data_IF_544924820723
#
_entry.id   IF_544924820723
#
_cell.length_a   1.000
_cell.length_b   1.000
_cell.length_c   1.000
_cell.angle_alpha   90.00
_cell.angle_beta   90.00
_cell.angle_gamma   90.00
#
_symmetry.space_group_name_H-M   'P 1'
#
loop_
_entity.id
_entity.type
_entity.pdbx_description
1 polymer ?
#
# COMPACT_ATOMS: atom_id res chain seq x y z
N UNK A 1 -4.27 -8.86 11.06
CA UNK A 1 -3.64 -8.09 9.82
C UNK A 1 -2.85 -6.98 10.17
N UNK A 2 -1.93 -6.99 9.17
CA UNK A 2 -1.32 -5.54 8.99
C UNK A 2 -1.71 -4.48 7.86
N UNK A 3 -1.75 -3.51 7.82
CA UNK A 3 -2.60 -2.88 6.92
C UNK A 3 -1.44 -2.83 5.84
N UNK A 4 0.00 -2.44 6.52
CA UNK A 4 0.96 -2.25 5.72
C UNK A 4 1.14 -3.34 4.39
N UNK A 5 0.72 -4.47 4.00
CA UNK A 5 0.17 -5.66 3.74
C UNK A 5 -0.57 -5.16 2.83
N UNK A 6 -1.53 -3.98 2.56
CA UNK A 6 -2.57 -4.00 1.44
C UNK A 6 -1.66 -3.07 1.00
N UNK A 7 -1.28 -2.24 1.44
CA UNK A 7 -0.21 -1.01 0.96
C UNK A 7 0.56 -1.74 -0.17
N UNK A 8 1.12 -2.27 0.43
CA UNK A 8 2.09 -3.16 -0.79
C UNK A 8 1.69 -3.75 -2.19
N UNK A 9 0.25 -3.87 -2.22
CA UNK A 9 -0.43 -4.09 -3.19
C UNK A 9 -1.22 -3.05 -3.98
N UNK A 10 -0.31 -1.54 -3.58
CA UNK A 10 -1.14 -0.61 -4.40
C UNK A 10 0.33 -0.26 -5.60
N UNK A 11 0.68 -0.74 -6.14
CA UNK A 11 1.84 -1.09 -7.11
C UNK A 11 1.61 -0.31 -8.53
N UNK A 12 2.66 0.58 -8.59
CA UNK A 12 1.49 1.55 -9.88
C UNK A 12 0.34 1.93 -9.94
N UNK A 13 -0.06 2.43 -8.44
CA UNK A 13 -1.12 3.45 -8.28
C UNK A 13 -0.99 4.42 -7.98
N UNK A 14 -1.69 5.82 -8.41
CA UNK A 14 -1.58 7.25 -8.46
C UNK A 14 -1.82 7.57 -6.72
N UNK A 15 -0.73 7.77 -5.90
CA UNK A 15 -1.61 8.40 -5.04
C UNK A 15 -0.96 9.43 -4.56
N UNK A 16 -1.68 10.22 -3.20
CA UNK A 16 -1.11 11.26 -2.70
C UNK A 16 -0.64 11.11 -1.07
N UNK A 17 0.09 11.24 -0.78
CA UNK A 17 0.73 11.17 0.72
C UNK A 17 1.09 12.76 1.29
N UNK A 18 0.51 12.85 2.35
CA UNK A 18 0.65 13.71 3.08
C UNK A 18 1.50 13.18 3.92
N UNK A 19 2.50 14.05 4.31
CA UNK A 19 3.89 14.33 5.37
C UNK A 19 3.16 15.08 6.72
N UNK A 20 3.92 14.47 7.44
CA UNK A 20 3.53 15.06 8.95
C UNK A 20 4.03 16.50 8.89
N UNK A 21 5.20 16.91 8.31
CA UNK A 21 5.84 18.53 8.23
C UNK A 21 4.57 19.23 6.90
N UNK A 22 3.37 18.87 6.79
CA UNK A 22 2.52 19.43 6.17
C UNK A 22 2.65 19.49 4.09
N UNK A 23 3.68 19.20 4.28
CA UNK A 23 4.26 18.63 2.56
C UNK A 23 3.28 17.72 2.08
N UNK A 24 2.93 17.87 0.94
CA UNK A 24 2.04 16.85 -0.18
C UNK A 24 2.89 16.43 -0.93
N UNK A 25 2.88 14.98 -0.93
CA UNK A 25 3.33 13.92 -2.18
C UNK A 25 2.72 13.29 -3.43
N UNK A 26 2.52 13.97 -4.51
CA UNK A 26 1.47 13.08 -5.30
C UNK A 26 2.59 12.56 -6.14
N UNK A 27 2.33 11.49 -6.43
CA UNK A 27 2.85 10.57 -7.80
C UNK A 27 2.40 9.01 -7.70
N UNK A 28 3.05 8.58 -8.67
CA UNK A 28 2.63 6.54 -8.55
C UNK A 28 3.84 5.77 -7.71
N UNK A 29 2.78 5.04 -6.96
CA UNK A 29 3.49 4.39 -6.33
C UNK A 29 4.26 3.44 -6.35
N UNK A 30 5.31 2.81 -6.67
CA UNK A 30 6.61 1.50 -7.38
C UNK A 30 6.60 0.49 -6.09
N UNK A 31 6.34 0.91 -4.92
CA UNK A 31 6.90 -0.01 -3.54
C UNK A 31 6.72 0.68 -2.17
N UNK A 32 6.27 0.00 -1.01
CA UNK A 32 6.53 0.22 0.00
C UNK A 32 6.92 -1.13 1.09
N UNK A 33 7.85 -0.72 1.82
CA UNK A 33 8.39 -1.40 2.57
C UNK A 33 7.91 -2.12 4.09
N UNK A 34 7.90 -3.28 4.90
CA UNK A 34 6.99 -3.51 6.50
C UNK A 34 7.25 -2.11 6.86
N UNK A 35 7.64 -1.53 7.05
CA UNK A 35 8.64 -0.08 7.49
C UNK A 35 7.50 1.29 6.84
N UNK A 36 6.81 1.00 5.74
CA UNK A 36 6.35 2.20 5.55
C UNK A 36 6.95 2.99 4.22
N UNK A 37 8.26 2.75 4.35
CA UNK A 37 9.18 3.48 3.34
C UNK A 37 8.59 2.87 1.98
N UNK A 38 8.16 4.13 1.82
CA UNK A 38 7.32 4.90 -0.19
C UNK A 38 8.43 5.05 -0.81
N UNK A 39 8.63 4.43 -2.07
CA UNK A 39 9.35 4.67 -3.29
C UNK A 39 7.96 5.27 -4.93
N UNK A 40 8.17 6.41 -4.74
CA UNK A 40 7.01 7.15 -5.96
C UNK A 40 8.14 7.49 -7.30
N UNK A 41 7.51 7.31 -8.05
CA UNK A 41 7.85 8.09 -9.50
C UNK A 41 6.97 9.10 -9.92
N UNK A 42 7.48 10.19 -11.19
CA UNK A 42 6.58 11.02 -11.56
C UNK A 42 5.96 11.75 -10.41
N UNK A 43 7.05 12.19 -9.57
CA UNK A 43 6.45 13.14 -8.43
C UNK A 43 6.51 14.71 -8.21
N UNK A 44 5.52 15.39 -7.76
CA UNK A 44 5.17 16.21 -7.84
C UNK A 44 5.33 16.57 -6.37
N UNK A 45 5.37 17.18 -5.61
CA UNK A 45 5.99 17.89 -4.37
C UNK A 45 5.00 19.18 -4.34
N UNK A 46 4.32 19.32 -3.34
CA UNK A 46 3.43 20.55 -3.09
C UNK A 46 3.65 21.07 -1.37
N UNK A 47 3.65 22.13 -1.18
CA UNK A 47 3.49 22.68 0.16
C UNK A 47 2.42 23.53 0.62
N UNK A 48 1.47 23.07 0.38
CA UNK A 48 -0.31 23.98 0.99
C UNK A 48 0.13 24.55 1.67
N UNK A 49 -0.52 25.98 1.01
CA UNK A 49 -0.05 27.48 2.16
C UNK A 49 -0.95 27.79 2.73
N UNK A 50 -1.22 28.00 4.23
CA UNK A 50 -3.09 27.79 4.80
C UNK A 50 -4.04 28.82 4.45
N UNK A 51 -4.87 28.96 4.16
CA UNK A 51 -6.02 29.69 3.59
C UNK A 51 -6.32 31.13 4.48
N UNK A 52 -5.24 31.30 5.00
CA UNK A 52 -5.62 32.32 6.48
C UNK A 52 -4.29 33.23 5.92
N UNK A 53 -4.11 34.67 5.12
CA UNK A 53 -3.26 35.61 5.09
C UNK A 53 -2.46 35.93 6.31
N UNK A 54 -2.67 35.62 7.43
CA UNK A 54 -2.06 36.05 8.57
C UNK A 54 -0.91 34.98 9.44
N UNK A 55 -1.21 33.31 9.04
CA UNK A 55 -0.91 32.46 8.85
C UNK A 55 0.65 32.11 8.16
N UNK A 56 1.80 31.55 8.59
CA UNK A 56 2.35 31.59 7.88
C UNK A 56 3.11 30.20 7.34
N UNK A 57 2.92 29.75 6.11
CA UNK A 57 3.28 28.15 6.58
C UNK A 57 5.15 27.83 6.79
N UNK A 58 4.49 26.31 7.46
CA UNK A 58 6.18 25.33 8.03
C UNK A 58 7.32 26.11 7.23
N UNK A 59 8.09 26.96 7.59
CA UNK A 59 9.56 27.47 7.18
C UNK A 59 10.22 26.33 6.88
N UNK A 60 10.43 25.20 7.80
CA UNK A 60 11.25 24.51 7.52
C UNK A 60 10.77 22.90 6.20
N UNK A 61 9.25 23.13 6.17
CA UNK A 61 9.04 22.49 5.01
C UNK A 61 9.23 23.37 3.63
N UNK A 62 9.40 24.33 4.04
CA UNK A 62 10.02 25.56 2.51
C UNK A 62 11.19 24.96 2.19
N UNK A 63 11.82 25.11 3.32
CA UNK A 63 13.40 25.50 2.54
C UNK A 63 13.35 23.63 2.66
N UNK A 64 13.27 22.57 3.11
CA UNK A 64 13.41 21.37 2.78
C UNK A 64 12.96 21.24 0.81
N UNK A 65 11.69 22.07 0.10
CA UNK A 65 11.34 21.53 -0.41
C UNK A 65 12.57 22.30 -1.85
N UNK A 66 12.48 23.99 -1.36
CA UNK A 66 13.99 24.30 -1.97
C UNK A 66 15.08 23.52 -2.43
N UNK A 67 15.76 22.73 -1.12
CA UNK A 67 16.69 21.91 -1.50
C UNK A 67 16.52 20.68 -2.47
N UNK A 68 15.37 20.16 -2.74
CA UNK A 68 15.01 18.99 -3.35
C UNK A 68 15.41 19.72 -4.84
N UNK A 69 15.81 20.75 -5.33
CA UNK A 69 16.40 21.15 -6.64
C UNK A 69 15.15 20.96 -7.63
N UNK A 70 14.51 20.42 -7.35
CA UNK A 70 12.53 20.22 -8.11
C UNK A 70 11.95 21.44 -8.47
N UNK A 71 12.33 23.03 -7.84
CA UNK A 71 11.49 23.60 -7.71
C UNK A 71 11.74 24.35 -9.31
N UNK A 72 10.17 24.77 -9.40
CA UNK A 72 10.01 25.93 -11.31
C UNK A 72 10.00 26.89 -10.52
N UNK A 73 11.22 27.83 -11.32
CA UNK A 73 11.34 29.28 -10.34
C UNK A 73 10.20 30.29 -10.77
N UNK A 74 9.03 29.99 -11.45
CA UNK A 74 8.19 31.09 -12.19
C UNK A 74 6.90 30.81 -11.53
N UNK A 75 6.33 30.01 -10.92
CA UNK A 75 5.41 29.66 -10.27
C UNK A 75 5.51 30.27 -8.21
N UNK A 76 4.55 31.02 -8.00
CA UNK A 76 4.46 31.75 -6.53
C UNK A 76 3.81 30.57 -5.62
N UNK A 77 3.55 29.30 -5.98
CA UNK A 77 3.28 28.25 -5.53
C UNK A 77 4.84 27.08 -5.41
N UNK A 78 4.59 26.65 -3.85
CA UNK A 78 5.99 26.01 -3.34
C UNK A 78 5.96 24.53 -3.51
N UNK A 79 6.23 24.26 -4.84
CA UNK A 79 5.80 23.12 -6.18
C UNK A 79 7.77 22.68 -6.28
N UNK A 80 7.72 21.39 -6.17
CA UNK A 80 8.78 20.65 -6.93
C UNK A 80 8.29 19.45 -8.00
N UNK A 81 9.02 19.30 -9.04
CA UNK A 81 8.52 18.36 -9.73
C UNK A 81 10.11 17.30 -9.62
N UNK A 82 9.98 16.07 -9.44
CA UNK A 82 10.96 15.04 -9.38
C UNK A 82 10.77 14.12 -10.47
N UNK A 83 11.44 13.02 -10.66
CA UNK A 83 11.27 11.65 -11.25
C UNK A 83 10.98 10.76 -10.33
N UNK A 84 11.84 10.93 -9.02
CA UNK A 84 11.89 10.02 -8.32
C UNK A 84 12.00 10.13 -6.86
N UNK A 85 11.37 9.94 -6.04
CA UNK A 85 11.80 9.80 -4.10
C UNK A 85 11.28 9.06 -3.64
N UNK A 86 12.33 8.99 -2.48
CA UNK A 86 11.99 7.85 -1.31
C UNK A 86 11.66 8.58 0.00
N UNK A 87 10.51 7.86 0.35
CA UNK A 87 10.33 9.21 1.70
C UNK A 87 10.50 7.86 2.42
N UNK A 88 10.65 7.82 3.74
CA UNK A 88 10.74 7.27 5.10
C UNK A 88 9.36 6.87 6.01
N UNK A 89 9.09 6.10 5.87
CA UNK A 89 7.37 5.83 6.80
C UNK A 89 7.11 6.03 7.82
N UNK A 90 7.92 6.63 8.27
CA UNK A 90 7.63 7.58 9.69
C UNK A 90 7.10 8.74 9.86
N UNK A 91 7.73 9.67 8.48
CA UNK A 91 7.47 10.81 8.59
C UNK A 91 5.72 10.99 7.12
N UNK A 92 5.12 9.81 7.25
CA UNK A 92 4.24 9.59 6.67
C UNK A 92 3.02 10.12 7.85
N UNK A 93 1.99 11.08 7.03
CA UNK A 93 1.28 11.19 8.46
C UNK A 93 -0.65 9.96 7.79
N UNK A 94 -0.35 10.36 6.03
CA UNK A 94 -1.34 9.68 5.56
C UNK A 94 -1.52 9.39 4.02
N UNK A 95 -2.03 9.05 3.49
CA UNK A 95 -2.23 8.05 2.65
C UNK A 95 -3.67 8.40 1.37
N UNK A 96 -3.81 8.98 0.78
CA UNK A 96 -5.09 9.52 -0.07
C UNK A 96 -5.34 8.36 -1.39
N UNK A 97 -6.10 7.25 -1.21
CA UNK A 97 -5.96 6.27 -1.97
C UNK A 97 -6.57 6.77 -3.82
N UNK A 98 -6.63 6.44 -4.99
CA UNK A 98 -7.43 6.22 -5.62
C UNK A 98 -8.95 6.50 -5.59
N UNK A 99 -9.98 6.83 -6.31
CA UNK A 99 -11.12 6.49 -5.50
C UNK A 99 -12.17 5.13 -6.87
N UNK A 100 -10.87 4.54 -7.51
CA UNK A 100 -11.62 3.75 -8.81
C UNK A 100 -10.58 2.09 -7.85
N UNK A 101 -10.49 2.05 -6.82
CA UNK A 101 -9.71 0.92 -6.21
C UNK A 101 -10.48 0.01 -5.19
N UNK A 102 -10.51 -0.99 -6.09
CA UNK A 102 -11.72 -2.19 -5.18
C UNK A 102 -11.21 -2.47 -3.90
N UNK A 103 -11.39 -1.81 -2.73
CA UNK A 103 -11.04 -2.48 -1.52
C UNK A 103 -11.30 -4.00 -1.21
N UNK A 104 -12.58 -4.12 -1.18
CA UNK A 104 -12.80 -5.55 -1.18
C UNK A 104 -11.79 -6.97 -1.43
N UNK A 105 -11.50 -6.47 -2.32
CA UNK A 105 -10.29 -8.13 -2.92
C UNK A 105 -8.92 -7.47 -2.67
N UNK A 106 -8.91 -5.85 -2.35
CA UNK A 106 -7.56 -5.95 -1.89
C UNK A 106 -7.34 -5.96 -0.32
N UNK A 107 -7.70 -6.21 0.21
CA UNK A 107 -8.04 -5.78 2.04
C UNK A 107 -8.00 -7.54 1.99
N UNK A 108 -8.23 -8.57 1.80
CA UNK A 108 -8.14 -9.65 1.64
C UNK A 108 -6.71 -9.75 1.99
N UNK A 109 -6.29 -10.81 3.33
CA UNK A 109 -4.91 -11.07 3.47
C UNK A 109 -4.77 -12.91 3.39
N UNK A 110 -4.03 -13.18 2.41
CA UNK A 110 -3.86 -14.56 2.03
C UNK A 110 -2.99 -15.29 2.81
N UNK A 111 -2.42 -14.90 3.84
CA UNK A 111 -2.13 -15.48 5.12
C UNK A 111 -3.26 -16.33 6.10
N UNK A 112 -4.10 -15.14 6.32
CA UNK A 112 -5.46 -15.21 6.92
C UNK A 112 -6.22 -16.06 6.50
N UNK A 113 -6.47 -15.96 5.05
CA UNK A 113 -7.36 -17.01 4.42
C UNK A 113 -6.84 -18.74 4.19
N UNK A 114 -5.50 -18.60 4.29
CA UNK A 114 -4.91 -19.64 4.35
C UNK A 114 -4.60 -20.54 5.26
N UNK A 115 -4.50 -19.54 6.59
CA UNK A 115 -5.07 -20.60 7.91
C UNK A 115 -6.33 -20.97 8.40
N UNK A 116 -7.55 -20.24 7.63
CA UNK A 116 -8.56 -20.77 7.95
C UNK A 116 -9.16 -21.91 6.97
N UNK A 117 -8.13 -21.85 5.99
CA UNK A 117 -8.87 -23.11 5.12
C UNK A 117 -7.71 -23.88 5.73
N UNK A 118 -6.82 -24.24 6.44
CA UNK A 118 -5.99 -25.07 7.28
C UNK A 118 -6.78 -25.37 8.08
N UNK A 119 -7.42 -24.60 9.19
CA UNK A 119 -8.63 -25.11 9.95
C UNK A 119 -9.57 -25.31 9.70
N UNK A 120 -10.18 -25.50 8.70
CA UNK A 120 -11.18 -26.03 7.97
C UNK A 120 -12.31 -25.10 8.31
N UNK A 121 -12.31 -23.65 8.86
CA UNK A 121 -13.38 -22.68 8.88
C UNK A 121 -13.70 -21.93 7.99
N UNK A 122 -13.26 -22.47 6.50
CA UNK A 122 -13.57 -22.06 5.29
C UNK A 122 -14.43 -22.86 4.46
N UNK A 123 -15.49 -22.14 3.87
CA UNK A 123 -15.63 -23.86 3.10
C UNK A 123 -15.11 -23.75 2.08
N UNK A 124 -14.42 -25.47 2.08
CA UNK A 124 -13.71 -25.30 0.56
C UNK A 124 -14.38 -25.51 -0.61
N UNK A 125 -13.98 -25.50 -1.10
CA UNK A 125 -14.94 -25.34 -2.72
C UNK A 125 -15.20 -26.24 -2.75
N UNK A 126 -16.82 -26.01 -3.44
CA UNK A 126 -17.34 -27.55 -3.26
C UNK A 126 -17.15 -28.28 -4.40
N UNK A 127 -16.71 -28.51 -5.80
CA UNK A 127 -15.65 -28.71 -6.51
C UNK A 127 -14.57 -29.75 -5.68
N UNK A 128 -13.93 -29.57 -4.68
CA UNK A 128 -13.22 -30.72 -4.03
C UNK A 128 -13.61 -31.82 -3.30
N UNK A 129 -14.74 -31.37 -2.56
CA UNK A 129 -15.41 -32.41 -2.20
C UNK A 129 -15.75 -33.83 -2.80
N UNK A 130 -16.27 -33.23 -4.07
CA UNK A 130 -16.66 -34.26 -5.23
C UNK A 130 -15.68 -34.62 -5.92
N UNK A 131 -14.28 -34.73 -5.77
CA UNK A 131 -13.18 -35.46 -5.73
C UNK A 131 -12.39 -36.76 -5.13
N UNK A 132 -13.36 -36.63 -4.23
CA UNK A 132 -12.79 -37.81 -2.61
C UNK A 132 -13.69 -38.47 -2.94
N UNK A 133 -14.87 -38.97 -3.68
CA UNK A 133 -15.84 -39.70 -3.54
C UNK A 133 -15.69 -40.94 -4.72
N UNK A 134 -14.65 -40.45 -5.54
CA UNK A 134 -15.13 -41.30 -6.88
C UNK A 134 -13.61 -42.03 -6.86
N UNK A 135 -12.82 -42.07 -5.73
CA UNK A 135 -11.21 -42.46 -5.70
C UNK A 135 -11.48 -43.76 -4.56
N UNK A 136 -11.70 -45.23 -5.53
CA UNK A 136 -11.74 -46.02 -4.64
C UNK A 136 -10.71 -46.51 -3.24
N UNK A 137 -11.00 -47.04 -2.14
CA UNK A 137 -9.55 -47.25 -1.11
C UNK A 137 -8.93 -48.28 -1.39
N UNK A 138 -7.45 -47.57 -2.07
CA UNK A 138 -6.78 -48.18 -2.38
C UNK A 138 -6.19 -49.54 -0.91
N UNK A 139 -6.41 -50.41 -0.84
CA UNK A 139 -5.80 -51.16 0.07
C UNK A 139 -5.35 -51.06 1.83
N UNK A 140 -6.59 -51.41 2.49
CA UNK A 140 -6.32 -52.12 3.45
C UNK A 140 -6.17 -53.73 3.55
N UNK A 141 -4.97 -54.28 3.26
CA UNK A 141 -4.87 -55.55 3.40
C UNK A 141 -4.94 -56.76 4.92
N UNK A 142 -6.04 -57.10 4.77
CA UNK A 142 -6.00 -57.95 6.28
C UNK A 142 -5.08 -59.05 5.94
N UNK A 143 -3.89 -59.40 7.11
CA UNK A 143 -3.23 -59.80 7.47
C UNK A 143 -3.70 -60.91 8.69
N UNK A 144 -4.81 -62.13 8.83
CA UNK A 144 -5.00 -62.93 9.41
C UNK A 144 -4.26 -63.39 10.50
N UNK A 145 -4.57 -63.46 11.77
CA UNK A 145 -3.36 -64.26 12.81
C UNK A 145 -3.30 -65.34 12.44
N UNK A 146 -1.72 -65.83 12.92
CA UNK A 146 -1.86 -67.34 13.74
C UNK A 146 -0.80 -67.64 15.12
#
# INVERSE_FOLDING_TARGET
>A
MKLVNFLKKLRNEQVTIELKNGTTVWGTLQSVSPQMNAILTDVKLTLPQPRLNKLNSNGIAMSSLYLTGGQQATTGDNIASLQYINIRGNTIRQIILPDSLNLDSLLVDQNQLNSLRRSGQVANDPNKKRRRDFGAPANKRPRRGL
#
